data_IF_080540965396
#
_entry.id   IF_080540965396
#
_cell.length_a   1.000
_cell.length_b   1.000
_cell.length_c   1.000
_cell.angle_alpha   90.00
_cell.angle_beta   90.00
_cell.angle_gamma   90.00
#
_symmetry.space_group_name_H-M   'P 1'
#
loop_
_entity.id
_entity.type
_entity.pdbx_description
1 polymer ?
#
# COMPACT_ATOMS: atom_id res chain seq x y z
N UNK A 1 -7.71 -28.97 -13.41
CA UNK A 1 -7.81 -27.37 -12.66
C UNK A 1 -7.66 -26.28 -13.87
N UNK A 2 -8.54 -25.12 -13.97
CA UNK A 2 -7.97 -24.47 -14.79
C UNK A 2 -7.56 -23.36 -14.35
N UNK A 3 -6.70 -22.55 -15.23
CA UNK A 3 -5.96 -20.94 -14.48
C UNK A 3 -6.93 -20.31 -14.40
N UNK A 4 -6.84 -19.80 -13.48
CA UNK A 4 -7.60 -18.23 -13.21
C UNK A 4 -6.55 -17.35 -13.40
N UNK A 5 -7.05 -15.82 -14.20
CA UNK A 5 -6.19 -14.79 -14.94
C UNK A 5 -6.82 -14.37 -13.12
N UNK A 6 -5.44 -12.98 -13.13
CA UNK A 6 -5.72 -12.25 -11.70
C UNK A 6 -6.64 -11.09 -12.03
N UNK A 7 -7.70 -10.80 -11.03
CA UNK A 7 -8.65 -10.16 -11.20
C UNK A 7 -8.70 -8.48 -11.04
N UNK A 8 -7.65 -7.93 -10.94
CA UNK A 8 -6.87 -7.18 -10.18
C UNK A 8 -6.06 -6.45 -12.00
N UNK A 9 -5.33 -7.23 -12.28
CA UNK A 9 -4.69 -7.15 -13.69
C UNK A 9 -6.09 -6.90 -15.09
N UNK A 10 -6.59 -7.34 -15.36
CA UNK A 10 -7.62 -7.83 -16.12
C UNK A 10 -8.46 -6.60 -15.90
N UNK A 11 -8.64 -6.17 -14.73
CA UNK A 11 -9.73 -4.43 -15.06
C UNK A 11 -8.74 -3.17 -14.99
N UNK A 12 -7.48 -3.53 -14.91
CA UNK A 12 -6.53 -2.13 -15.34
C UNK A 12 -6.79 -1.47 -16.38
N UNK A 13 -6.99 -0.73 -16.05
CA UNK A 13 -7.47 0.61 -16.74
C UNK A 13 -9.09 1.02 -17.65
N UNK A 14 -10.02 -0.08 -16.78
CA UNK A 14 -11.06 -0.04 -17.27
C UNK A 14 -11.88 0.72 -15.65
N UNK A 15 -11.83 -0.49 -14.35
CA UNK A 15 -12.48 0.44 -13.65
C UNK A 15 -11.75 0.10 -12.49
N UNK A 16 -10.62 -0.42 -12.74
CA UNK A 16 -9.21 0.04 -11.70
C UNK A 16 -8.12 0.58 -12.37
N UNK A 17 -7.56 1.74 -11.56
CA UNK A 17 -6.31 2.60 -11.67
C UNK A 17 -5.11 1.84 -11.17
N UNK A 18 -4.08 2.20 -11.57
CA UNK A 18 -2.53 2.04 -11.22
C UNK A 18 -1.79 2.95 -9.95
N UNK A 19 -1.11 1.86 -9.04
CA UNK A 19 -0.44 2.14 -8.12
C UNK A 19 0.63 2.61 -7.96
N UNK A 20 1.22 2.64 -9.42
CA UNK A 20 2.34 3.94 -9.65
C UNK A 20 1.59 4.40 -11.27
N UNK A 21 1.71 5.78 -10.87
CA UNK A 21 1.33 6.81 -11.67
C UNK A 21 2.32 7.43 -12.63
N UNK A 22 3.15 7.70 -13.35
CA UNK A 22 4.23 8.10 -13.40
C UNK A 22 4.32 7.70 -15.16
N UNK A 23 5.34 9.01 -15.71
CA UNK A 23 6.17 8.94 -17.08
C UNK A 23 7.24 8.83 -17.13
N UNK A 24 8.27 8.31 -17.52
CA UNK A 24 9.58 8.48 -18.12
C UNK A 24 10.11 7.86 -19.34
N UNK A 25 11.38 8.36 -20.01
CA UNK A 25 11.89 8.04 -20.58
C UNK A 25 12.35 6.42 -20.58
N UNK A 26 12.23 5.37 -21.70
CA UNK A 26 12.62 4.51 -21.42
C UNK A 26 13.81 3.87 -20.77
N UNK A 27 15.19 4.95 -21.22
CA UNK A 27 16.68 4.53 -20.68
C UNK A 27 16.24 4.70 -18.64
N UNK A 28 15.82 5.78 -18.32
CA UNK A 28 15.16 6.11 -16.94
C UNK A 28 14.01 5.04 -16.14
N UNK A 29 13.59 4.68 -17.28
CA UNK A 29 12.14 3.49 -16.47
C UNK A 29 12.71 2.18 -16.15
N UNK A 30 13.72 1.86 -15.70
CA UNK A 30 14.23 0.61 -15.51
C UNK A 30 14.89 1.30 -13.86
N UNK A 31 15.29 1.89 -13.86
CA UNK A 31 15.76 3.03 -12.32
C UNK A 31 14.30 3.05 -11.73
N UNK A 32 13.81 3.78 -11.76
CA UNK A 32 12.04 4.22 -11.53
C UNK A 32 11.74 3.12 -10.67
N UNK A 33 11.18 1.30 -11.98
CA UNK A 33 11.05 0.63 -11.30
C UNK A 33 11.50 -0.22 -10.00
N UNK A 34 12.73 0.08 -10.07
CA UNK A 34 13.50 -0.52 -8.96
C UNK A 34 13.59 0.41 -8.00
N UNK A 35 13.69 1.78 -8.06
CA UNK A 35 13.39 2.88 -7.04
C UNK A 35 12.13 2.48 -5.78
N UNK A 36 10.78 2.50 -7.17
CA UNK A 36 9.76 2.16 -6.84
C UNK A 36 9.53 0.86 -5.67
N UNK A 37 10.14 0.24 -6.26
CA UNK A 37 10.37 -1.82 -5.51
C UNK A 37 10.69 -1.46 -4.14
N UNK A 38 11.63 -0.79 -4.22
CA UNK A 38 12.66 -0.25 -2.95
C UNK A 38 11.67 0.11 -1.48
N UNK A 39 11.09 1.40 -2.28
CA UNK A 39 10.30 2.06 -1.51
C UNK A 39 9.25 1.17 -0.82
N UNK A 40 8.38 0.38 -1.84
CA UNK A 40 7.57 -0.24 -1.56
C UNK A 40 8.15 -1.54 -0.23
N UNK A 41 9.11 -1.87 -0.14
CA UNK A 41 9.61 -3.13 0.97
C UNK A 41 9.97 -2.73 1.59
N UNK A 42 10.72 -1.30 1.73
CA UNK A 42 11.16 -0.86 2.66
C UNK A 42 9.80 -0.46 3.85
N UNK A 43 8.77 0.40 3.25
CA UNK A 43 7.62 0.38 4.04
C UNK A 43 6.72 -0.86 4.57
N UNK A 44 6.70 -2.10 3.75
CA UNK A 44 5.77 -3.47 4.21
C UNK A 44 6.50 -4.00 4.68
N UNK A 45 8.23 -3.94 5.34
CA UNK A 45 8.75 -4.32 6.25
C UNK A 45 8.77 -3.33 7.67
N UNK A 46 8.91 -2.54 7.40
CA UNK A 46 8.92 -1.39 8.84
C UNK A 46 7.80 -0.98 9.40
N UNK A 47 6.84 -1.19 8.64
CA UNK A 47 5.50 -0.70 9.13
C UNK A 47 4.49 -1.32 8.88
N UNK A 48 4.84 -3.11 9.14
CA UNK A 48 3.55 -3.95 8.82
C UNK A 48 2.35 -4.03 9.36
N UNK A 49 2.60 -3.60 11.28
CA UNK A 49 1.91 -3.12 11.93
C UNK A 49 0.71 -2.24 11.90
N UNK A 50 0.95 -1.01 10.71
CA UNK A 50 -0.18 -0.24 10.60
C UNK A 50 -1.15 -0.79 9.45
N UNK A 51 -0.95 -1.72 9.12
CA UNK A 51 -1.94 -1.93 8.11
C UNK A 51 -2.23 -1.53 7.13
N UNK A 52 -1.31 -1.31 6.06
CA UNK A 52 -0.96 -0.81 4.96
C UNK A 52 -2.29 -1.77 3.54
N UNK A 53 -3.01 -1.07 3.52
CA UNK A 53 -3.65 -1.41 2.11
C UNK A 53 -3.56 -1.17 0.72
N UNK A 54 -2.92 0.02 0.80
CA UNK A 54 -2.36 0.43 -0.79
C UNK A 54 -1.25 1.54 -0.87
N UNK A 55 -0.25 1.72 -1.58
CA UNK A 55 0.93 2.46 -1.71
C UNK A 55 0.85 2.87 -3.46
N UNK A 56 0.23 4.15 -3.41
CA UNK A 56 0.40 4.79 -4.48
C UNK A 56 1.71 5.24 -5.14
N UNK A 57 2.38 5.89 -5.74
CA UNK A 57 3.41 6.53 -6.24
C UNK A 57 3.19 7.19 -7.40
N UNK A 58 3.19 8.64 -7.29
CA UNK A 58 3.36 9.48 -8.37
C UNK A 58 4.56 9.95 -8.59
N UNK A 59 4.95 10.47 -9.68
CA UNK A 59 5.88 10.72 -10.01
C UNK A 59 5.70 12.31 -10.87
N UNK A 60 6.79 13.52 -10.52
CA UNK A 60 6.28 14.59 -10.85
C UNK A 60 7.65 15.37 -11.61
N UNK A 61 8.14 15.89 -11.97
CA UNK A 61 8.91 17.00 -12.51
C UNK A 61 8.73 18.20 -12.40
N UNK A 62 9.24 19.16 -11.49
CA UNK A 62 8.90 20.78 -11.31
C UNK A 62 10.05 21.20 -11.06
N UNK A 63 10.16 21.67 -12.23
CA UNK A 63 11.42 22.55 -12.40
C UNK A 63 13.21 21.93 -12.65
N UNK A 64 13.71 20.75 -13.38
CA UNK A 64 14.68 20.29 -12.98
C UNK A 64 14.89 19.17 -12.18
N UNK A 65 14.00 19.19 -10.94
CA UNK A 65 13.57 17.93 -9.76
C UNK A 65 12.68 17.19 -9.43
N UNK A 66 12.97 16.26 -9.54
CA UNK A 66 12.13 14.56 -9.41
C UNK A 66 11.68 14.64 -8.04
N UNK A 67 10.34 15.27 -8.16
CA UNK A 67 9.88 14.92 -6.87
C UNK A 67 8.76 13.72 -6.43
N UNK A 68 8.70 12.99 -5.92
CA UNK A 68 8.01 11.40 -5.42
C UNK A 68 7.02 12.00 -4.63
N UNK A 69 5.47 11.80 -4.68
CA UNK A 69 4.79 11.74 -3.89
C UNK A 69 4.29 10.31 -4.00
N UNK A 70 3.47 9.92 -2.32
CA UNK A 70 3.64 8.75 -2.01
C UNK A 70 2.23 8.75 -0.99
N UNK A 71 1.05 8.49 -1.66
CA UNK A 71 0.16 8.13 -0.92
C UNK A 71 -0.11 6.89 -0.23
N UNK A 72 -0.21 6.87 1.10
CA UNK A 72 0.03 5.44 1.69
C UNK A 72 -2.03 5.62 2.40
N UNK A 73 -2.53 4.58 2.01
CA UNK A 73 -3.71 4.10 2.15
C UNK A 73 -3.44 3.19 3.63
N UNK A 74 -4.16 3.55 4.84
CA UNK A 74 -3.75 2.73 6.14
C UNK A 74 -4.95 2.79 7.07
N UNK A 75 -5.12 1.82 7.95
CA UNK A 75 -6.07 1.63 8.48
C UNK A 75 -5.45 2.36 10.30
N UNK A 76 -3.99 2.27 10.54
CA UNK A 76 -3.90 2.50 12.18
C UNK A 76 -2.83 3.57 11.79
N UNK A 77 -3.27 5.21 11.60
CA UNK A 77 -2.74 6.02 10.97
C UNK A 77 -1.63 6.75 12.16
N UNK A 78 -2.38 6.43 13.43
CA UNK A 78 -1.38 6.98 14.35
C UNK A 78 -0.13 6.70 14.81
N UNK A 79 0.30 5.49 14.00
CA UNK A 79 1.29 4.52 13.87
C UNK A 79 2.44 5.68 13.00
N UNK A 80 1.82 5.71 11.81
CA UNK A 80 2.58 6.26 10.55
C UNK A 80 3.03 7.65 11.22
N UNK A 81 1.99 8.66 11.73
CA UNK A 81 2.05 10.06 11.76
C UNK A 81 3.46 9.74 13.31
N UNK A 82 2.67 9.26 14.40
CA UNK A 82 3.75 9.16 15.46
C UNK A 82 3.41 10.80 16.74
N UNK A 83 3.98 10.73 17.35
CA UNK A 83 3.53 11.86 18.36
C UNK A 83 4.89 13.24 17.69
N UNK A 84 3.54 14.08 17.37
CA UNK A 84 3.96 15.40 16.47
C UNK A 84 4.61 15.27 15.55
N UNK A 85 4.13 14.38 14.66
CA UNK A 85 4.41 13.86 13.11
C UNK A 85 6.07 13.66 13.09
N UNK A 86 6.68 13.06 14.11
CA UNK A 86 8.30 13.05 14.22
C UNK A 86 8.44 11.35 13.34
N UNK A 87 6.96 10.40 13.44
CA UNK A 87 7.95 9.03 12.76
C UNK A 87 7.52 9.50 10.98
N UNK A 88 6.27 10.38 10.93
CA UNK A 88 6.70 10.72 9.41
C UNK A 88 7.74 11.38 9.03
N UNK A 89 8.01 12.40 9.69
CA UNK A 89 9.73 12.98 9.31
C UNK A 89 11.17 12.04 9.23
N UNK A 90 10.94 10.72 10.44
CA UNK A 90 11.87 9.81 9.55
C UNK A 90 11.48 9.11 8.96
N UNK A 91 10.38 8.96 8.12
CA UNK A 91 10.30 7.92 7.17
C UNK A 91 10.44 8.75 5.69
N UNK A 92 10.21 9.59 5.61
CA UNK A 92 10.65 10.87 4.55
C UNK A 92 11.95 11.23 4.32
N UNK A 93 12.82 11.25 5.68
CA UNK A 93 13.92 10.78 5.37
C UNK A 93 14.72 9.87 5.02
N UNK A 94 14.36 9.03 5.55
CA UNK A 94 14.80 7.15 5.33
C UNK A 94 14.79 7.29 3.29
N UNK A 95 13.34 7.51 3.29
CA UNK A 95 12.75 7.61 1.67
C UNK A 95 13.93 7.93 0.98
N UNK A 96 14.28 9.51 0.97
CA UNK A 96 15.03 10.16 0.59
C UNK A 96 16.56 9.82 0.32
N UNK A 97 16.77 9.45 1.84
CA UNK A 97 18.24 8.72 1.57
C UNK A 97 18.33 7.70 0.35
N UNK A 98 17.25 6.70 0.20
CA UNK A 98 17.37 5.89 -0.79
C UNK A 98 17.42 6.08 -2.08
N UNK A 99 16.33 7.46 -2.36
CA UNK A 99 15.82 8.13 -3.61
C UNK A 99 16.85 9.06 -4.06
N UNK A 100 17.60 9.46 -3.01
CA UNK A 100 18.28 10.83 -3.05
C UNK A 100 17.23 12.06 -4.15
N UNK A 101 16.24 11.75 -3.65
CA UNK A 101 15.07 13.00 -4.17
C UNK A 101 14.47 12.98 -3.28
N UNK A 102 13.54 14.26 -3.54
CA UNK A 102 12.58 15.45 -2.88
C UNK A 102 11.10 14.08 -2.76
N UNK A 103 11.03 13.94 -1.58
CA UNK A 103 9.76 13.03 -0.77
C UNK A 103 8.66 14.05 -0.37
N UNK A 104 7.27 13.72 -0.96
CA UNK A 104 6.40 14.27 -0.67
C UNK A 104 5.50 13.02 0.12
N UNK A 105 5.15 12.60 1.47
CA UNK A 105 4.53 11.70 1.78
C UNK A 105 2.94 12.12 2.71
N UNK A 106 2.28 11.23 1.77
CA UNK A 106 0.38 11.37 2.18
C UNK A 106 0.04 10.83 2.97
N UNK A 107 -0.45 10.40 4.11
CA UNK A 107 -1.37 9.81 5.18
C UNK A 107 -3.09 9.21 4.51
N UNK A 108 -3.35 8.44 3.76
CA UNK A 108 -4.81 8.68 4.11
C UNK A 108 -5.60 7.49 4.69
N UNK A 109 -6.52 7.96 5.70
CA UNK A 109 -7.20 6.83 6.39
C UNK A 109 -8.16 6.43 5.36
N UNK A 110 -8.21 4.78 6.31
CA UNK A 110 -9.12 3.90 5.77
C UNK A 110 -10.50 4.15 6.55
N UNK A 111 -11.47 4.39 5.94
CA UNK A 111 -12.77 4.24 7.03
C UNK A 111 -13.62 2.91 7.03
N UNK A 112 -13.20 2.16 6.27
CA UNK A 112 -13.80 1.08 6.60
C UNK A 112 -12.67 0.01 6.09
N UNK A 113 -12.26 -1.02 7.29
CA UNK A 113 -11.08 -1.82 6.78
C UNK A 113 -11.75 -3.36 5.74
N UNK A 114 -12.63 -3.28 6.64
CA UNK A 114 -13.22 -4.92 6.18
C UNK A 114 -13.72 -4.60 4.69
N UNK A 115 -14.16 -3.61 4.37
CA UNK A 115 -14.17 -3.65 2.81
C UNK A 115 -13.23 -4.24 1.65
N UNK A 116 -11.92 -3.96 2.63
CA UNK A 116 -10.90 -3.75 1.50
C UNK A 116 -10.03 -5.47 1.85
N UNK A 117 -10.01 -6.11 0.02
CA UNK A 117 -9.73 -7.22 0.43
C UNK A 117 -8.15 -7.98 1.14
N UNK A 118 -6.79 -6.98 0.86
CA UNK A 118 -5.75 -7.03 1.26
C UNK A 118 -5.78 -6.71 2.93
N UNK A 119 -6.63 -6.04 3.50
CA UNK A 119 -6.68 -6.04 5.31
C UNK A 119 -7.30 -7.32 5.33
N UNK A 120 -8.05 -7.46 5.15
CA UNK A 120 -9.41 -8.99 5.44
C UNK A 120 -8.26 -10.24 5.32
N UNK A 121 -7.34 -10.26 4.13
CA UNK A 121 -6.21 -11.37 4.38
C UNK A 121 -5.36 -11.13 5.39
N UNK A 122 -4.85 -10.25 5.83
CA UNK A 122 -4.12 -9.52 6.73
C UNK A 122 -4.39 -10.43 7.74
N UNK A 123 -5.61 -10.09 8.62
CA UNK A 123 -6.02 -10.16 9.46
C UNK A 123 -6.36 -11.87 9.73
N UNK A 124 -6.92 -12.52 8.11
CA UNK A 124 -7.45 -13.68 8.37
C UNK A 124 -5.47 -15.02 8.03
N UNK A 125 -4.36 -13.95 8.11
CA UNK A 125 -2.53 -14.68 7.95
C UNK A 125 -2.79 -14.11 9.51
N UNK A 126 -2.76 -13.25 10.30
CA UNK A 126 -2.39 -13.27 12.04
C UNK A 126 -3.28 -13.98 12.34
N UNK A 127 -4.67 -14.50 12.14
CA UNK A 127 -5.55 -15.48 13.00
C UNK A 127 -4.55 -16.88 12.66
N UNK A 128 -4.06 -16.97 11.27
CA UNK A 128 -3.85 -18.33 10.73
C UNK A 128 -2.70 -18.86 12.13
N UNK A 129 -1.94 -17.94 11.56
CA UNK A 129 -0.51 -17.69 12.40
C UNK A 129 -0.47 -17.89 13.99
N UNK A 130 -1.74 -17.17 14.61
CA UNK A 130 -1.98 -17.79 15.98
C UNK A 130 -2.53 -19.07 16.21
N UNK A 131 -2.69 -19.66 15.37
CA UNK A 131 -3.60 -21.17 15.28
C UNK A 131 -5.02 -21.04 15.40
N UNK A 132 -5.50 -20.13 15.06
CA UNK A 132 -7.15 -20.39 14.64
C UNK A 132 -7.20 -21.42 13.95
N UNK A 133 -8.67 -21.93 14.25
CA UNK A 133 -9.12 -22.80 13.01
C UNK A 133 -9.59 -21.94 12.15
N UNK A 134 -8.99 -22.87 10.75
CA UNK A 134 -9.49 -21.86 9.43
C UNK A 134 -10.32 -21.78 9.19
N UNK A 135 -11.62 -22.41 9.01
CA UNK A 135 -13.08 -22.72 8.77
C UNK A 135 -13.42 -21.95 10.10
N UNK A 136 -13.20 -21.43 10.66
CA UNK A 136 -13.52 -20.35 11.84
C UNK A 136 -13.24 -19.15 10.93
N UNK A 137 -12.11 -19.11 10.72
CA UNK A 137 -11.30 -17.83 10.54
C UNK A 137 -12.35 -17.25 9.21
N UNK A 138 -12.42 -18.34 8.07
CA UNK A 138 -12.59 -18.13 6.73
C UNK A 138 -14.41 -17.49 7.17
N UNK A 139 -15.18 -18.50 7.99
CA UNK A 139 -16.52 -17.96 8.21
C UNK A 139 -16.54 -16.17 8.85
N UNK A 140 -15.68 -16.44 9.81
CA UNK A 140 -15.87 -15.12 10.83
C UNK A 140 -15.22 -13.95 10.08
N UNK A 141 -14.56 -14.21 8.96
CA UNK A 141 -14.03 -12.75 7.59
C UNK A 141 -15.26 -12.54 6.46
N UNK A 142 -16.13 -13.75 6.39
CA UNK A 142 -16.97 -13.34 5.39
C UNK A 142 -18.27 -12.78 5.89
N UNK A 143 -18.66 -13.22 7.27
CA UNK A 143 -19.69 -11.96 8.15
C UNK A 143 -19.47 -11.25 8.61
N UNK A 144 -18.10 -10.68 8.78
CA UNK A 144 -17.80 -9.39 8.93
C UNK A 144 -17.79 -8.27 7.56
N UNK A 145 -17.50 -8.96 6.48
CA UNK A 145 -17.49 -8.04 5.20
C UNK A 145 -18.88 -7.80 4.71
N UNK A 146 -19.80 -9.42 5.17
CA UNK A 146 -21.32 -8.54 4.44
C UNK A 146 -21.75 -7.81 5.16
N UNK A 147 -21.73 -7.68 6.63
CA UNK A 147 -21.93 -6.87 7.56
C UNK A 147 -21.87 -4.90 6.86
N UNK A 148 -20.77 -5.41 6.55
CA UNK A 148 -20.65 -3.90 5.99
C UNK A 148 -20.86 -3.62 4.80
N UNK A 149 -22.10 -4.23 3.94
CA UNK A 149 -22.94 -4.26 2.97
C UNK A 149 -22.35 -4.57 1.59
N UNK A 150 -21.54 -4.91 1.59
CA UNK A 150 -20.09 -5.33 0.20
C UNK A 150 -21.41 -6.37 -0.53
N UNK A 151 -21.41 -6.58 -1.75
CA UNK A 151 -22.40 -7.21 -2.72
C UNK A 151 -21.22 -7.92 -3.64
#
# INVERSE_FOLDING_TARGET
>A
MGQKSNPNGLRLGIIKSWDSKWFANFKKTPQFIHEDFCIRNFINKNYSKALISKIEIERSKKKDKEVIKINLHVVKTNIINGKDNESLKKITKQIEKITKKEVVFNVIEIKNPDKVAILVAKTMAEQLEQRFYFRRVQKMAIQKVLKTGVK
#
